data_IF_562777230606
#
_entry.id   IF_562777230606
#
_cell.length_a   1.000
_cell.length_b   1.000
_cell.length_c   1.000
_cell.angle_alpha   90.00
_cell.angle_beta   90.00
_cell.angle_gamma   90.00
#
_symmetry.space_group_name_H-M   'P 1'
#
loop_
_entity.id
_entity.type
_entity.pdbx_description
1 polymer ?
#
# COMPACT_ATOMS: atom_id res chain seq x y z
N UNK A 1 23.36 -0.11 -24.35
CA UNK A 1 21.54 -0.45 -23.73
C UNK A 1 21.79 -1.08 -22.89
N UNK A 2 21.03 -1.05 -21.35
CA UNK A 2 20.71 -1.71 -20.28
C UNK A 2 19.79 -2.83 -20.71
N UNK A 3 20.38 -4.25 -20.34
CA UNK A 3 19.42 -5.37 -20.04
C UNK A 3 18.57 -5.43 -18.65
N UNK A 4 16.97 -6.16 -18.48
CA UNK A 4 16.69 -6.07 -16.97
C UNK A 4 17.65 -6.25 -15.89
N UNK A 5 18.66 -7.40 -16.40
CA UNK A 5 19.61 -7.77 -15.20
C UNK A 5 20.55 -6.60 -14.41
N UNK A 6 21.11 -5.91 -15.45
CA UNK A 6 21.96 -4.48 -14.71
C UNK A 6 21.16 -3.44 -14.71
N UNK A 7 19.96 -3.37 -14.47
CA UNK A 7 19.18 -2.33 -13.91
C UNK A 7 18.89 -2.57 -12.46
N UNK A 8 19.04 -1.40 -11.57
CA UNK A 8 18.74 -1.05 -10.33
C UNK A 8 17.66 -1.15 -9.57
N UNK A 9 17.12 -1.57 -8.68
CA UNK A 9 15.91 -1.92 -8.15
C UNK A 9 14.78 -0.81 -8.46
N UNK A 10 15.62 0.70 -8.66
CA UNK A 10 14.82 2.01 -9.06
C UNK A 10 14.55 1.72 -10.71
N UNK A 11 15.27 1.49 -10.99
CA UNK A 11 15.05 1.83 -12.94
C UNK A 11 14.55 0.44 -13.32
N UNK A 12 14.25 -0.61 -12.89
CA UNK A 12 13.41 -2.20 -12.67
C UNK A 12 12.01 -1.50 -12.52
N UNK A 13 11.89 -0.59 -11.40
CA UNK A 13 10.25 -0.04 -10.82
C UNK A 13 10.04 0.77 -12.52
N UNK A 14 10.93 1.74 -12.57
CA UNK A 14 10.38 2.69 -13.73
C UNK A 14 10.38 2.22 -14.87
N UNK A 15 11.03 1.20 -15.51
CA UNK A 15 10.24 0.58 -16.64
C UNK A 15 9.59 -0.15 -16.95
N UNK A 16 8.97 -0.77 -15.62
CA UNK A 16 7.69 -1.33 -15.46
C UNK A 16 6.65 -0.60 -15.53
N UNK A 17 7.11 0.28 -14.45
CA UNK A 17 5.75 1.71 -15.06
C UNK A 17 5.80 2.49 -16.64
N UNK A 18 7.06 2.50 -17.05
CA UNK A 18 6.95 2.88 -18.25
C UNK A 18 6.39 2.10 -19.47
N UNK A 19 6.81 0.90 -18.75
CA UNK A 19 5.83 -0.72 -19.46
C UNK A 19 4.32 -0.34 -19.86
N UNK A 20 4.20 -0.28 -18.73
CA UNK A 20 2.56 -0.58 -18.45
C UNK A 20 1.75 0.74 -18.83
N UNK A 21 2.20 2.13 -18.99
CA UNK A 21 1.61 3.47 -19.51
C UNK A 21 1.91 3.32 -20.72
N UNK A 22 3.07 2.45 -21.50
CA UNK A 22 2.78 1.89 -22.97
C UNK A 22 1.84 1.90 -24.08
N UNK A 23 0.35 1.71 -23.37
CA UNK A 23 -0.77 1.18 -24.49
C UNK A 23 -2.00 2.99 -23.81
N UNK A 24 -1.44 3.65 -23.50
CA UNK A 24 -2.28 4.83 -22.49
C UNK A 24 -3.77 4.31 -21.95
N UNK A 25 -3.64 3.19 -20.55
CA UNK A 25 -4.57 2.64 -20.32
C UNK A 25 -5.49 4.06 -19.26
N UNK A 26 -6.64 2.84 -19.50
CA UNK A 26 -7.36 3.85 -18.79
C UNK A 26 -7.53 3.90 -16.93
N UNK A 27 -7.24 2.47 -17.12
CA UNK A 27 -7.05 1.98 -15.96
C UNK A 27 -5.95 1.25 -15.02
N UNK A 28 -5.05 1.37 -13.79
CA UNK A 28 -3.40 1.18 -13.66
C UNK A 28 -3.80 0.63 -11.94
N UNK A 29 -2.73 -0.55 -12.18
CA UNK A 29 -2.86 -1.32 -10.72
C UNK A 29 -1.92 -0.93 -10.45
N UNK A 30 -1.44 -0.64 -9.42
CA UNK A 30 -0.33 -0.51 -8.05
C UNK A 30 -0.55 -1.85 -7.09
N UNK A 31 0.81 -2.91 -6.86
CA UNK A 31 0.57 -3.68 -6.01
C UNK A 31 1.68 -3.60 -5.14
N UNK A 32 2.04 -3.03 -3.99
CA UNK A 32 2.97 -2.71 -3.22
C UNK A 32 3.86 -1.58 -3.96
N UNK A 33 3.85 -0.47 -4.24
CA UNK A 33 4.80 0.26 -5.33
C UNK A 33 5.91 0.90 -4.10
N UNK A 34 5.43 1.12 -2.66
CA UNK A 34 6.36 1.71 -1.98
C UNK A 34 7.09 1.03 -1.20
N UNK A 35 6.80 -0.70 -1.79
CA UNK A 35 8.10 -1.75 -0.93
C UNK A 35 9.25 -1.50 -0.77
N UNK A 36 10.07 -1.80 -0.04
CA UNK A 36 11.24 -1.49 -0.06
C UNK A 36 12.39 -0.08 -0.36
N UNK A 37 11.78 1.05 -0.39
CA UNK A 37 11.92 2.53 -0.48
C UNK A 37 11.68 3.02 0.73
N UNK A 38 12.52 3.66 0.98
CA UNK A 38 12.66 4.57 2.59
C UNK A 38 11.86 5.82 2.35
N UNK A 39 11.03 6.50 3.56
CA UNK A 39 9.80 7.52 3.45
C UNK A 39 10.09 8.18 2.45
N UNK A 40 11.18 8.73 2.08
CA UNK A 40 11.09 10.24 1.68
C UNK A 40 11.32 9.67 0.09
N UNK A 41 12.04 8.46 0.03
CA UNK A 41 11.76 8.02 -1.87
C UNK A 41 10.33 7.43 -2.25
N UNK A 42 9.39 6.96 -1.31
CA UNK A 42 7.90 7.11 -1.06
C UNK A 42 7.17 7.65 -1.42
N UNK A 43 7.58 8.70 -0.53
CA UNK A 43 6.77 10.20 -1.01
C UNK A 43 6.64 10.99 -2.19
N UNK A 44 8.10 10.79 -2.87
CA UNK A 44 8.19 10.90 -4.20
C UNK A 44 7.12 9.94 -5.05
N UNK A 45 7.62 8.86 -5.17
CA UNK A 45 6.57 7.69 -5.45
C UNK A 45 4.74 8.18 -5.96
N UNK A 46 4.49 8.42 -4.02
CA UNK A 46 3.12 8.85 -4.20
C UNK A 46 2.87 10.27 -5.51
N UNK A 47 3.93 11.18 -5.40
CA UNK A 47 3.52 12.26 -6.06
C UNK A 47 3.63 12.04 -7.31
N UNK A 48 4.47 11.33 -7.63
CA UNK A 48 4.20 10.33 -9.06
C UNK A 48 3.04 10.26 -10.00
N UNK A 49 2.40 8.70 -8.60
CA UNK A 49 1.21 8.53 -8.95
C UNK A 49 0.52 9.45 -9.29
N UNK A 50 -0.21 10.81 -8.46
CA UNK A 50 -0.85 11.60 -7.99
C UNK A 50 -0.50 12.35 -9.87
N UNK A 51 0.34 12.48 -10.22
CA UNK A 51 0.87 13.69 -11.54
C UNK A 51 0.76 12.72 -12.48
N UNK A 52 0.81 10.86 -12.71
CA UNK A 52 -0.21 10.58 -13.42
C UNK A 52 -1.17 10.35 -13.77
N UNK A 53 -2.00 9.86 -12.43
CA UNK A 53 -3.39 10.23 -12.88
C UNK A 53 -4.15 11.22 -13.44
N UNK A 54 -3.47 12.84 -13.14
CA UNK A 54 -3.65 14.00 -13.39
C UNK A 54 -3.50 14.74 -14.68
N UNK A 55 -2.40 13.76 -15.10
CA UNK A 55 -1.79 13.84 -16.41
C UNK A 55 -2.84 13.05 -17.86
N UNK A 56 -2.81 12.00 -17.56
CA UNK A 56 -3.42 11.10 -18.27
C UNK A 56 -4.67 10.63 -17.94
N UNK A 57 -5.41 11.57 -16.91
CA UNK A 57 -7.27 11.34 -16.29
C UNK A 57 -7.73 9.52 -16.34
N UNK A 58 -6.20 8.88 -16.21
CA UNK A 58 -6.44 7.38 -15.73
C UNK A 58 -7.24 6.54 -14.32
N UNK A 59 -7.89 6.18 -14.03
CA UNK A 59 -8.06 5.50 -12.81
C UNK A 59 -6.59 4.73 -12.11
N UNK A 60 -6.46 4.95 -11.20
CA UNK A 60 -5.49 4.62 -10.21
C UNK A 60 -6.41 3.07 -8.83
N UNK A 61 -5.56 2.58 -8.87
CA UNK A 61 -5.91 1.49 -7.88
C UNK A 61 -4.80 1.11 -7.57
N UNK A 62 -4.60 1.11 -6.22
CA UNK A 62 -3.25 0.94 -5.04
C UNK A 62 -3.64 -0.10 -4.03
N UNK A 63 -2.50 -1.03 -3.69
CA UNK A 63 -2.47 -2.05 -2.44
C UNK A 63 -1.55 -1.19 -1.97
N UNK A 64 -1.85 -1.02 -1.20
CA UNK A 64 -0.71 -0.72 0.14
C UNK A 64 -1.11 -0.78 1.55
N UNK A 65 0.15 -1.29 2.35
CA UNK A 65 -0.26 -1.63 3.89
C UNK A 65 0.49 0.11 4.47
N UNK A 66 1.00 0.95 3.43
CA UNK A 66 1.58 2.47 4.58
C UNK A 66 0.25 3.12 4.57
N UNK A 67 -0.11 3.38 5.34
CA UNK A 67 -0.99 4.79 6.09
C UNK A 67 -0.55 5.91 5.16
N UNK A 68 0.65 6.21 5.13
CA UNK A 68 1.23 7.70 4.84
C UNK A 68 0.83 7.48 3.50
N UNK A 69 0.94 6.93 2.46
CA UNK A 69 0.69 6.37 1.00
C UNK A 69 -0.96 6.92 1.06
N UNK A 70 -1.84 6.00 1.81
CA UNK A 70 -2.87 5.70 1.64
C UNK A 70 -4.08 7.42 1.87
N UNK A 71 -3.39 7.83 2.71
CA UNK A 71 -3.39 9.40 3.25
C UNK A 71 -3.23 10.38 2.18
N UNK A 72 -2.25 10.15 1.47
CA UNK A 72 -1.63 10.94 0.56
C UNK A 72 -2.54 10.93 -0.90
N UNK A 73 -2.09 9.52 -1.67
CA UNK A 73 -2.97 9.60 -2.57
C UNK A 73 -4.60 8.99 -2.82
N UNK A 74 -5.18 8.68 -1.85
CA UNK A 74 -6.26 7.45 -1.95
C UNK A 74 -7.64 8.71 -1.92
N UNK A 75 -8.42 8.91 -2.87
CA UNK A 75 -9.59 9.43 -2.71
C UNK A 75 -10.76 8.41 -2.42
N UNK A 76 -10.45 7.24 -2.29
CA UNK A 76 -11.35 6.20 -1.59
C UNK A 76 -10.85 5.05 -1.51
N UNK A 77 -10.89 4.44 -0.37
CA UNK A 77 -10.03 3.48 0.63
C UNK A 77 -11.16 1.63 0.83
N UNK A 78 -11.18 1.20 0.53
CA UNK A 78 -11.64 -0.44 0.49
C UNK A 78 -10.32 -1.24 1.57
N UNK A 79 -11.20 -1.97 2.44
CA UNK A 79 -9.96 -2.73 3.19
C UNK A 79 -10.51 -3.86 3.80
N UNK A 80 -9.60 -4.63 3.28
CA UNK A 80 -9.99 -6.48 3.65
C UNK A 80 -9.02 -6.88 4.82
N UNK A 81 -10.04 -7.94 5.24
CA UNK A 81 -9.90 -8.85 6.33
C UNK A 81 -10.50 -10.15 6.40
N UNK A 82 -9.40 -11.14 6.33
CA UNK A 82 -9.83 -12.21 6.51
C UNK A 82 -10.88 -12.88 5.09
N UNK A 83 -10.91 -11.94 4.00
CA UNK A 83 -11.27 -12.18 2.61
C UNK A 83 -12.90 -11.44 2.29
N UNK A 84 -12.80 -10.54 3.41
CA UNK A 84 -14.11 -9.97 3.81
C UNK A 84 -13.92 -8.28 3.42
N UNK A 85 -14.64 -7.65 2.93
CA UNK A 85 -14.56 -6.43 3.19
C UNK A 85 -14.85 -5.63 3.81
N UNK A 86 -14.24 -5.14 5.20
CA UNK A 86 -14.85 -4.62 6.54
C UNK A 86 -14.66 -3.14 6.80
N UNK A 87 -14.74 -2.11 5.22
CA UNK A 87 -14.74 -0.96 5.53
C UNK A 87 -14.43 -0.52 3.84
N UNK A 88 -15.04 0.41 3.66
CA UNK A 88 -15.78 0.91 2.03
C UNK A 88 -15.83 2.28 2.16
N UNK A 89 -15.06 3.11 1.82
CA UNK A 89 -15.46 4.74 1.86
C UNK A 89 -14.13 5.49 1.27
N UNK A 90 -14.70 6.78 1.93
CA UNK A 90 -13.85 8.28 1.67
C UNK A 90 -12.76 8.00 3.30
N UNK A 91 -11.64 8.83 2.86
CA UNK A 91 -10.41 9.44 3.92
C UNK A 91 -11.89 9.30 4.88
N UNK A 92 -12.59 10.22 4.76
CA UNK A 92 -13.05 10.81 6.49
C UNK A 92 -13.88 10.15 7.20
N UNK A 93 -14.70 9.10 6.21
CA UNK A 93 -15.79 8.05 7.00
C UNK A 93 -14.21 6.72 7.60
N UNK A 94 -13.07 6.60 6.80
CA UNK A 94 -12.12 5.70 7.18
C UNK A 94 -12.30 6.35 8.89
N UNK A 95 -11.55 7.63 8.69
CA UNK A 95 -11.26 8.15 10.10
C UNK A 95 -11.92 8.48 11.13
N UNK A 96 -13.09 8.07 11.13
CA UNK A 96 -14.50 7.98 11.68
C UNK A 96 -15.22 6.70 11.63
N UNK A 97 -14.41 5.81 11.21
CA UNK A 97 -14.86 4.30 11.21
C UNK A 97 -14.76 3.88 12.68
N UNK A 98 -15.61 3.10 13.04
CA UNK A 98 -15.81 2.97 14.48
C UNK A 98 -14.93 1.20 14.27
N UNK A 99 -15.16 0.93 13.05
CA UNK A 99 -14.76 -0.53 13.07
C UNK A 99 -13.62 -0.94 13.90
N UNK A 100 -13.59 -1.92 15.07
CA UNK A 100 -12.45 -2.26 15.95
C UNK A 100 -10.93 -2.57 14.81
N UNK A 101 -11.12 -3.68 13.86
CA UNK A 101 -10.11 -4.00 12.57
C UNK A 101 -9.36 -2.56 12.28
N UNK A 102 -10.18 -1.96 12.15
CA UNK A 102 -9.93 -0.62 11.34
C UNK A 102 -9.03 0.06 11.79
N UNK A 103 -9.50 0.89 13.36
CA UNK A 103 -9.07 1.33 14.18
C UNK A 103 -8.02 0.99 14.93
N UNK A 104 -7.52 -0.54 15.04
CA UNK A 104 -6.15 -1.15 15.22
C UNK A 104 -5.12 -1.06 14.24
N UNK A 105 -5.61 -0.87 12.70
CA UNK A 105 -4.56 -0.46 11.67
C UNK A 105 -4.54 0.60 11.62
N UNK A 106 -5.42 1.78 12.08
CA UNK A 106 -4.95 3.57 11.82
C UNK A 106 -4.17 4.07 12.88
N UNK A 107 -4.39 2.95 13.70
CA UNK A 107 -3.95 3.51 15.07
C UNK A 107 -2.20 2.91 15.79
N UNK A 108 -2.19 2.15 14.84
CA UNK A 108 -0.79 0.93 14.33
C UNK A 108 -1.07 0.31 16.09
N UNK A 109 -2.13 -0.67 16.70
CA UNK A 109 -2.08 -1.09 17.82
C UNK A 109 -1.89 -2.59 17.36
N UNK A 110 -1.09 -3.32 17.89
CA UNK A 110 -1.08 -5.01 17.79
C UNK A 110 -2.26 -5.53 17.81
N UNK A 111 -2.99 -6.47 17.26
CA UNK A 111 -4.11 -7.40 18.06
C UNK A 111 -3.39 -7.55 19.49
N UNK A 112 -4.52 -7.93 20.04
CA UNK A 112 -4.38 -8.33 21.62
C UNK A 112 -4.28 -9.67 21.48
N UNK A 113 -3.14 -10.13 21.27
CA UNK A 113 -2.76 -11.69 21.95
C UNK A 113 -2.85 -12.01 22.97
N UNK A 114 -3.67 -13.12 23.87
CA UNK A 114 -3.61 -13.38 24.97
C UNK A 114 -2.27 -14.37 25.02
N UNK A 115 -1.46 -14.10 24.76
CA UNK A 115 -0.05 -14.80 25.43
C UNK A 115 0.36 -14.63 26.95
N UNK A 116 0.21 -15.90 28.01
CA UNK A 116 1.19 -15.90 28.65
C UNK A 116 2.60 -15.86 28.41
N UNK A 117 3.72 -15.20 29.23
CA UNK A 117 4.74 -15.09 29.45
C UNK A 117 5.86 -16.34 28.66
N UNK A 118 4.76 -17.56 29.12
CA UNK A 118 5.46 -18.92 29.32
C UNK A 118 5.07 -19.57 27.29
N UNK A 119 3.73 -18.92 27.20
CA UNK A 119 3.70 -19.19 25.38
C UNK A 119 4.28 -18.44 24.77
N UNK A 120 5.12 -17.38 24.92
CA UNK A 120 5.85 -16.79 24.06
C UNK A 120 7.05 -17.52 23.83
N UNK A 121 7.80 -18.13 24.72
CA UNK A 121 8.83 -19.11 24.38
C UNK A 121 8.74 -20.07 23.83
N UNK A 122 7.64 -20.62 24.04
CA UNK A 122 7.11 -21.64 22.89
C UNK A 122 6.91 -21.78 21.46
N UNK A 123 6.16 -20.39 21.14
CA UNK A 123 5.85 -19.78 19.94
C UNK A 123 7.33 -19.37 19.51
N UNK A 124 8.37 -19.17 19.69
CA UNK A 124 9.56 -18.73 19.01
C UNK A 124 10.94 -19.83 19.41
N UNK A 125 10.75 -21.05 19.96
CA UNK A 125 11.48 -22.13 19.99
C UNK A 125 10.69 -23.08 19.17
N UNK A 126 9.67 -22.79 18.55
CA UNK A 126 8.99 -23.67 17.33
C UNK A 126 8.45 -25.29 18.01
N UNK A 127 8.14 -25.56 19.64
CA UNK A 127 7.85 -26.13 20.17
C UNK A 127 6.31 -26.21 19.94
#
# INVERSE_FOLDING_TARGET
HFFPAQLSGGMKKRAGLARALALDPELIFFDEPSAGLDPVTAAGLDELILKLRNVFQMTIVVVTHELASVFAIADYVIMLDMGEVIFSGTLEELKASEHPRVRMFLERRPEQEAYSPDDYFKVIAGD
#
